data_IF_719841432519
#
_entry.id   IF_719841432519
#
_cell.length_a   1.000
_cell.length_b   1.000
_cell.length_c   1.000
_cell.angle_alpha   90.00
_cell.angle_beta   90.00
_cell.angle_gamma   90.00
#
_symmetry.space_group_name_H-M   'P 1'
#
loop_
_entity.id
_entity.type
_entity.pdbx_description
1 polymer ?
#
# COMPACT_ATOMS: atom_id res chain seq x y z
N UNK A 1 -16.96 -2.18 0.59
CA UNK A 1 -15.91 -2.32 -0.41
C UNK A 1 -14.50 -1.90 -0.37
N UNK A 2 -13.41 -2.51 -0.21
CA UNK A 2 -11.95 -1.87 0.28
C UNK A 2 -11.88 -1.31 -1.23
N UNK A 3 -11.37 0.50 -0.19
CA UNK A 3 -10.74 0.99 -1.58
C UNK A 3 -9.41 0.79 -1.79
N UNK A 4 -9.09 0.50 -3.39
CA UNK A 4 -8.27 0.41 -4.30
C UNK A 4 -6.94 0.97 -3.66
N UNK A 5 -6.17 1.01 -3.93
CA UNK A 5 -4.86 1.37 -2.68
C UNK A 5 -3.58 1.11 -4.42
N UNK A 6 -2.94 2.51 -4.43
CA UNK A 6 -2.25 2.79 -5.32
C UNK A 6 -1.19 3.12 -5.19
N UNK A 7 0.23 2.18 -5.21
CA UNK A 7 1.80 2.91 -4.79
C UNK A 7 2.19 4.02 -5.97
N UNK A 8 2.70 5.51 -4.86
CA UNK A 8 3.18 6.61 -5.37
C UNK A 8 4.38 6.14 -6.45
N UNK A 9 5.11 5.47 -5.85
CA UNK A 9 6.39 5.15 -6.34
C UNK A 9 6.57 4.48 -7.41
N UNK A 10 5.87 3.38 -7.80
CA UNK A 10 5.74 2.38 -9.05
C UNK A 10 4.30 2.25 -9.54
N UNK A 11 3.72 2.64 -9.08
CA UNK A 11 2.24 2.74 -10.16
C UNK A 11 1.29 1.13 -9.63
N UNK A 12 1.76 0.69 -8.95
CA UNK A 12 0.96 -0.62 -8.79
C UNK A 12 0.07 -0.28 -7.82
N UNK A 13 -1.25 -1.00 -8.06
CA UNK A 13 -2.38 -1.01 -7.82
C UNK A 13 -2.70 -2.32 -6.86
N UNK A 14 -3.14 -2.43 -5.80
CA UNK A 14 -4.25 -3.12 -5.32
C UNK A 14 -5.22 -3.15 -4.12
N UNK A 15 -5.34 -4.24 -3.89
CA UNK A 15 -6.59 -3.56 -2.49
C UNK A 15 -5.50 -3.59 -1.07
N UNK A 16 -6.13 -3.08 -0.45
CA UNK A 16 -6.07 -2.47 1.01
C UNK A 16 -6.31 -3.79 1.94
N UNK A 17 -6.89 -5.17 1.57
CA UNK A 17 -6.53 -6.26 2.14
C UNK A 17 -5.17 -6.78 1.63
N UNK A 18 -5.08 -6.90 0.46
CA UNK A 18 -3.68 -7.50 -0.18
C UNK A 18 -2.29 -6.91 0.64
N UNK A 19 -2.56 -5.37 1.19
CA UNK A 19 -1.45 -4.46 1.38
C UNK A 19 -1.15 -5.21 2.62
N UNK A 20 -0.27 -6.78 2.94
CA UNK A 20 0.27 -7.36 4.16
C UNK A 20 1.03 -6.37 4.92
N UNK A 21 0.28 -5.96 6.16
CA UNK A 21 1.24 -4.71 7.26
C UNK A 21 0.72 -5.26 8.41
N UNK A 22 0.92 -5.89 9.43
CA UNK A 22 1.02 -5.85 10.74
C UNK A 22 1.19 -4.42 11.58
N UNK A 23 -0.31 -3.37 11.76
CA UNK A 23 -0.39 -2.83 12.32
C UNK A 23 1.04 -1.65 12.50
N UNK A 24 1.71 -1.38 11.37
CA UNK A 24 2.37 -0.36 11.12
C UNK A 24 2.87 0.42 10.54
N UNK A 25 3.18 0.07 9.22
CA UNK A 25 2.81 0.41 7.81
C UNK A 25 2.61 -0.21 6.79
N UNK A 26 1.91 0.15 6.05
CA UNK A 26 1.15 -0.36 5.13
C UNK A 26 2.97 -0.29 4.09
N UNK A 27 3.23 -1.32 3.34
CA UNK A 27 4.31 -1.70 2.49
C UNK A 27 4.25 -1.62 1.07
N UNK A 28 4.37 -1.22 -0.03
CA UNK A 28 4.12 -1.72 -1.50
C UNK A 28 4.67 -3.18 -2.06
N UNK A 29 4.00 -4.12 -2.27
CA UNK A 29 5.22 -5.38 -2.76
C UNK A 29 6.06 -5.68 -3.36
N UNK A 30 6.17 -4.58 -4.62
CA UNK A 30 6.59 -4.80 -5.62
C UNK A 30 7.99 -3.64 -5.62
N UNK A 31 8.06 -2.35 -5.06
CA UNK A 31 8.75 -1.82 -5.03
C UNK A 31 9.38 -1.47 -3.02
N UNK A 32 8.56 -2.10 -2.37
CA UNK A 32 8.99 -1.66 -0.83
C UNK A 32 8.75 -0.33 -0.32
N UNK A 33 8.14 0.42 -1.22
CA UNK A 33 7.68 2.04 -0.66
C UNK A 33 6.30 2.24 0.21
N UNK A 34 6.93 2.70 0.90
CA UNK A 34 5.48 2.94 2.38
C UNK A 34 4.26 3.55 1.71
N UNK A 35 3.04 3.20 1.70
CA UNK A 35 1.76 3.51 1.27
C UNK A 35 0.68 4.03 2.20
N UNK A 36 1.49 4.58 3.30
CA UNK A 36 0.57 5.10 4.46
C UNK A 36 1.21 6.10 5.15
N UNK A 37 1.52 6.87 4.42
CA UNK A 37 2.36 8.41 4.98
C UNK A 37 1.37 9.49 4.32
N UNK A 38 0.22 9.62 4.13
CA UNK A 38 -0.70 11.03 3.79
C UNK A 38 -0.75 11.30 5.05
N UNK A 39 -0.34 12.66 5.41
CA UNK A 39 -0.91 13.62 6.74
C UNK A 39 -2.22 14.24 6.62
#
# INVERSE_FOLDING_TARGET
MSEPVMCPACGWTGQSDSVAGTEAEPACPVCGAVLGALA
#
